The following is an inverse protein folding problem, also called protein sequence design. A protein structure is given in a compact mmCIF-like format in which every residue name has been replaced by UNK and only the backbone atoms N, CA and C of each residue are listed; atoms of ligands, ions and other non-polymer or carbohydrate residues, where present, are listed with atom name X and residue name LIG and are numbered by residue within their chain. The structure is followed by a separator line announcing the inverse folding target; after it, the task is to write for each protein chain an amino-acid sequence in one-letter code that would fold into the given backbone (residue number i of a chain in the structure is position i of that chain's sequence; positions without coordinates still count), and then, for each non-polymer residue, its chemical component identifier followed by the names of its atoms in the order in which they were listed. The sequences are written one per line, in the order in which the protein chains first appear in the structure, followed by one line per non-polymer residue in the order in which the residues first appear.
data_IF_882680603898
#
_entry.id   IF_882680603898
#
_cell.length_a   1.000
_cell.length_b   1.000
_cell.length_c   1.000
_cell.angle_alpha   90.00
_cell.angle_beta   90.00
_cell.angle_gamma   90.00
#
_symmetry.space_group_name_H-M   'P 1'
#
loop_
_entity.id
_entity.type
_entity.pdbx_description
1 polymer ?
#
# COMPACT_ATOMS: atom_id res chain seq x y z
N UNK A 1 1.79 -64.97 23.63
CA UNK A 1 1.89 -63.58 23.31
C UNK A 1 1.02 -62.50 23.88
N UNK A 2 1.51 -61.86 24.74
CA UNK A 2 0.13 -60.62 25.69
C UNK A 2 0.66 -59.56 25.22
N UNK A 3 0.04 -58.62 24.65
CA UNK A 3 0.11 -57.15 24.34
C UNK A 3 -0.79 -56.55 25.08
N UNK A 4 -0.26 -55.42 25.92
CA UNK A 4 -0.73 -54.76 27.00
C UNK A 4 -1.52 -53.79 26.07
N UNK A 5 -2.92 -52.61 26.34
CA UNK A 5 -2.88 -51.82 26.17
C UNK A 5 -2.73 -50.61 27.10
N UNK A 6 -2.25 -49.52 26.19
CA UNK A 6 -1.62 -48.28 27.51
C UNK A 6 -1.95 -47.21 27.66
N UNK A 7 -2.84 -47.52 28.25
CA UNK A 7 -4.01 -46.19 29.43
C UNK A 7 -3.02 -44.76 29.33
N UNK A 8 -3.74 -44.06 28.66
CA UNK A 8 -3.31 -42.89 28.35
C UNK A 8 -3.74 -42.29 29.94
N UNK A 9 -2.83 -41.75 30.58
CA UNK A 9 -3.48 -41.28 31.95
C UNK A 9 -3.50 -39.64 31.62
N UNK A 10 -4.90 -38.98 32.22
CA UNK A 10 -4.39 -37.49 32.28
C UNK A 10 -4.29 -36.99 32.42
N UNK A 11 -3.74 -35.45 31.75
CA UNK A 11 -3.15 -34.34 32.26
C UNK A 11 -4.22 -33.30 32.69
N UNK A 12 -3.77 -32.81 34.19
CA UNK A 12 -5.25 -32.17 35.19
C UNK A 12 -5.21 -30.90 34.26
N UNK A 13 -6.54 -30.67 34.12
CA UNK A 13 -7.19 -29.15 33.51
C UNK A 13 -6.59 -28.48 34.88
N UNK A 14 -5.88 -27.29 34.05
CA UNK A 14 -5.75 -26.07 34.77
C UNK A 14 -6.70 -24.75 34.77
N UNK A 15 -7.35 -24.70 36.15
CA UNK A 15 -8.68 -23.32 35.96
C UNK A 15 -7.59 -22.26 36.01
N UNK A 16 -7.94 -21.26 35.14
CA UNK A 16 -7.37 -19.97 35.48
C UNK A 16 -8.48 -19.24 35.60
N UNK A 17 -8.46 -18.33 37.23
CA UNK A 17 -9.56 -17.58 37.24
C UNK A 17 -9.82 -16.16 36.40
N UNK A 18 -11.77 -15.91 36.10
CA UNK A 18 -11.73 -14.97 35.59
C UNK A 18 -10.94 -13.99 36.37
N UNK A 19 -10.15 -12.91 35.99
CA UNK A 19 -10.36 -11.55 36.14
C UNK A 19 -10.79 -10.64 35.20
N UNK A 20 -11.81 -10.00 34.82
CA UNK A 20 -12.08 -9.12 34.71
C UNK A 20 -10.95 -7.46 34.44
N UNK A 21 -10.31 -6.87 33.45
CA UNK A 21 -9.80 -5.97 33.65
C UNK A 21 -9.33 -5.61 31.90
N UNK A 22 -10.07 -5.30 30.59
CA UNK A 22 -10.11 -4.04 30.56
C UNK A 22 -8.85 -3.04 30.85
N UNK A 23 -8.57 -2.39 29.73
CA UNK A 23 -6.91 -1.64 29.73
C UNK A 23 -6.04 -2.83 29.76
N UNK A 24 -5.54 -3.05 28.24
CA UNK A 24 -3.92 -2.46 27.73
C UNK A 24 -4.11 -2.30 26.35
N UNK A 25 -5.34 -1.63 25.54
CA UNK A 25 -5.32 -1.79 24.12
C UNK A 25 -5.51 -0.12 23.58
N UNK A 26 -5.15 0.85 24.54
CA UNK A 26 -4.81 2.14 24.15
C UNK A 26 -3.88 3.04 24.49
N UNK A 27 -2.70 1.98 23.41
CA UNK A 27 -1.25 2.73 23.14
C UNK A 27 -0.98 1.99 22.02
N UNK A 28 -1.50 1.64 20.73
CA UNK A 28 -0.66 1.54 19.42
C UNK A 28 -1.41 2.28 18.50
N UNK A 29 -2.79 2.31 18.92
CA UNK A 29 -3.46 3.45 17.99
C UNK A 29 -3.05 4.43 17.77
N UNK A 30 -3.09 5.92 19.36
CA UNK A 30 -3.21 7.04 19.66
C UNK A 30 -1.56 7.37 19.16
N UNK A 31 -0.25 6.42 18.67
CA UNK A 31 0.68 6.44 18.34
C UNK A 31 1.32 6.43 16.73
N UNK A 32 0.36 5.85 16.05
CA UNK A 32 0.02 5.71 14.86
C UNK A 32 -0.53 7.19 14.18
N UNK A 33 -1.61 7.13 15.28
CA UNK A 33 -2.52 8.58 14.55
C UNK A 33 -1.23 9.56 14.70
N UNK A 34 -1.17 10.23 15.79
CA UNK A 34 -0.03 11.09 15.73
C UNK A 34 0.96 11.63 15.06
N UNK A 35 1.43 10.21 14.62
CA UNK A 35 2.67 9.88 13.34
C UNK A 35 2.26 10.21 12.12
N UNK A 36 0.77 9.77 11.95
CA UNK A 36 0.18 9.79 10.55
C UNK A 36 -0.05 10.90 10.04
N UNK A 37 -0.56 12.10 11.29
CA UNK A 37 -1.24 13.49 11.23
C UNK A 37 0.21 14.20 11.18
N UNK A 38 1.19 14.04 11.93
CA UNK A 38 2.50 14.93 11.04
C UNK A 38 3.22 14.33 9.81
N UNK A 39 2.95 13.70 9.34
CA UNK A 39 3.56 12.86 8.48
C UNK A 39 2.44 13.20 7.18
N UNK A 40 0.81 13.52 7.37
CA UNK A 40 0.13 14.35 6.49
C UNK A 40 0.60 15.46 6.43
N UNK A 41 0.97 16.13 6.93
CA UNK A 41 1.53 17.64 6.39
C UNK A 41 2.62 17.53 6.27
N UNK A 42 3.63 16.64 6.47
CA UNK A 42 5.19 16.54 5.59
C UNK A 42 5.01 16.38 4.19
N UNK A 43 4.09 14.77 3.71
CA UNK A 43 3.30 14.80 2.63
C UNK A 43 2.31 15.80 1.96
N UNK A 44 1.72 16.81 2.29
CA UNK A 44 1.22 17.44 1.83
C UNK A 44 2.51 19.06 1.21
N UNK A 45 3.06 18.93 2.03
CA UNK A 45 4.38 19.79 1.50
C UNK A 45 5.27 19.54 0.51
N UNK A 46 5.49 18.40 0.64
CA UNK A 46 5.70 17.07 -0.44
C UNK A 46 5.35 17.01 -2.20
N UNK A 47 4.19 17.36 -1.24
CA UNK A 47 3.09 16.88 -3.24
C UNK A 47 2.49 18.20 -3.35
N UNK A 48 3.40 19.46 -3.10
CA UNK A 48 3.20 20.85 -3.63
C UNK A 48 4.23 20.99 -5.06
N UNK A 49 5.52 20.45 -4.70
CA UNK A 49 6.79 20.59 -5.48
C UNK A 49 7.45 20.09 -6.31
N UNK A 50 7.33 19.07 -6.52
CA UNK A 50 7.98 17.96 -6.42
C UNK A 50 7.40 16.66 -7.64
N UNK A 51 6.99 16.65 -8.95
CA UNK A 51 6.39 16.27 -9.47
C UNK A 51 7.80 14.70 -9.48
N UNK A 52 8.45 14.66 -8.94
CA UNK A 52 9.40 13.30 -8.24
C UNK A 52 9.36 12.98 -7.27
N UNK A 53 8.81 11.47 -7.11
CA UNK A 53 8.60 11.00 -5.36
C UNK A 53 9.45 9.80 -5.92
N UNK A 54 10.04 9.17 -4.82
CA UNK A 54 10.68 7.96 -4.85
C UNK A 54 9.54 6.89 -4.52
N UNK A 55 9.73 5.65 -5.19
CA UNK A 55 8.68 4.30 -4.95
C UNK A 55 7.76 4.05 -3.33
N UNK A 56 9.17 4.16 -2.74
CA UNK A 56 9.11 4.29 -1.39
C UNK A 56 8.02 5.18 -0.57
N UNK A 57 8.25 6.81 -1.28
CA UNK A 57 7.10 7.62 -0.49
C UNK A 57 5.96 7.72 -0.91
N UNK A 58 5.66 6.97 -2.51
CA UNK A 58 4.47 6.73 -3.32
C UNK A 58 3.74 5.13 -2.57
N UNK A 59 4.58 4.51 -1.89
CA UNK A 59 3.66 3.68 -1.05
C UNK A 59 3.39 3.91 0.32
N UNK A 60 3.94 4.92 0.71
CA UNK A 60 3.43 5.42 2.02
C UNK A 60 2.03 6.55 1.94
N UNK A 61 2.20 7.71 1.34
CA UNK A 61 1.47 8.09 0.52
C UNK A 61 0.50 7.20 0.17
N UNK A 62 0.36 6.32 -0.51
CA UNK A 62 -0.79 5.25 -0.89
C UNK A 62 -1.20 4.89 0.25
N UNK A 63 -0.48 4.26 1.40
CA UNK A 63 -1.10 3.52 2.23
C UNK A 63 -1.63 4.73 3.17
N UNK A 64 -1.63 5.90 3.24
CA UNK A 64 -1.94 6.87 4.12
C UNK A 64 -3.18 7.00 3.24
N UNK A 65 -3.65 7.49 1.99
CA UNK A 65 -4.64 7.69 1.34
C UNK A 65 -5.67 6.78 1.68
N UNK A 66 -5.52 5.33 1.64
CA UNK A 66 -6.33 4.25 1.65
C UNK A 66 -7.09 4.22 3.05
N UNK A 67 -5.85 4.12 4.37
CA UNK A 67 -6.08 4.63 5.87
C UNK A 67 -7.37 5.15 5.69
N UNK A 68 -6.98 6.48 5.31
CA UNK A 68 -7.94 7.54 5.73
C UNK A 68 -9.32 7.48 4.43
N UNK A 69 -9.52 6.57 3.74
CA UNK A 69 -10.75 6.34 3.00
C UNK A 69 -10.87 7.25 1.68
N UNK A 70 -9.39 8.10 1.30
CA UNK A 70 -9.04 8.72 0.10
C UNK A 70 -9.25 8.21 -1.35
N UNK A 71 -8.64 6.54 -1.32
CA UNK A 71 -8.27 6.18 -2.04
C UNK A 71 -9.14 4.85 -2.09
N UNK A 72 -9.41 3.83 -2.97
CA UNK A 72 -9.93 3.02 -3.26
C UNK A 72 -8.80 1.42 -2.73
N UNK A 73 -9.11 0.68 -2.77
CA UNK A 73 -8.10 -0.65 -2.53
C UNK A 73 -7.50 -0.67 -3.80
N UNK A 74 -8.00 -0.99 -4.72
CA UNK A 74 -7.35 -1.22 -6.18
C UNK A 74 -6.96 -0.04 -6.58
N UNK A 75 -7.05 1.40 -6.52
CA UNK A 75 -5.95 2.26 -6.49
C UNK A 75 -4.52 2.32 -5.56
N UNK A 76 -5.06 1.76 -4.11
CA UNK A 76 -3.88 1.67 -3.93
C UNK A 76 -2.98 0.43 -3.77
N UNK A 77 -3.70 -0.53 -4.29
CA UNK A 77 -2.75 -1.51 -4.87
C UNK A 77 -2.16 -1.23 -6.44
N UNK A 78 -2.72 -0.52 -7.06
CA UNK A 78 -2.39 0.04 -8.56
C UNK A 78 -0.63 1.37 -7.89
N UNK A 79 -0.89 1.61 -6.90
CA UNK A 79 -0.22 2.67 -6.49
C UNK A 79 1.29 2.11 -5.60
N UNK A 80 0.88 0.80 -5.12
CA UNK A 80 1.78 0.38 -4.51
C UNK A 80 2.59 -0.85 -4.92
N UNK A 81 1.74 -1.26 -5.91
CA UNK A 81 2.38 -2.06 -7.16
C UNK A 81 4.03 -2.26 -7.80
N UNK A 82 4.68 -3.27 -7.82
CA UNK A 82 6.32 -2.91 -7.62
C UNK A 82 5.87 -2.65 -9.23
N UNK A 83 6.96 -1.62 -9.83
CA UNK A 83 6.87 -1.02 -11.07
C UNK A 83 7.50 -2.21 -11.84
N UNK A 84 7.05 -2.62 -13.47
CA UNK A 84 7.77 -3.50 -14.10
C UNK A 84 9.42 -2.83 -14.67
N UNK A 85 9.86 -3.90 -15.01
CA UNK A 85 11.64 -3.54 -15.37
C UNK A 85 11.47 -2.98 -16.78
N UNK A 86 10.74 -2.99 -17.40
CA UNK A 86 10.25 -2.37 -18.63
C UNK A 86 8.87 -1.66 -18.71
N UNK A 87 8.60 0.09 -19.31
CA UNK A 87 6.83 0.27 -19.72
C UNK A 87 6.87 1.03 -21.15
N UNK A 88 5.70 1.20 -21.51
CA UNK A 88 5.71 1.43 -22.68
C UNK A 88 5.27 2.89 -22.46
N UNK A 89 5.73 4.31 -23.18
CA UNK A 89 5.09 5.43 -23.15
C UNK A 89 4.22 5.84 -24.22
N UNK A 90 3.29 6.78 -23.60
CA UNK A 90 2.70 7.18 -24.72
C UNK A 90 2.49 7.16 -26.09
N UNK A 91 4.33 7.11 -27.00
CA UNK A 91 4.21 7.63 -28.22
C UNK A 91 4.38 5.96 -28.66
N UNK A 92 4.65 4.68 -27.65
CA UNK A 92 4.80 3.29 -27.92
C UNK A 92 6.59 3.18 -27.71
N UNK A 93 7.05 4.06 -26.85
CA UNK A 93 8.40 3.78 -26.66
C UNK A 93 8.73 2.73 -25.64
N UNK A 94 9.72 1.97 -25.62
CA UNK A 94 10.17 1.09 -24.44
C UNK A 94 10.77 2.08 -23.79
N UNK A 95 10.67 2.16 -22.26
CA UNK A 95 11.42 3.29 -21.11
C UNK A 95 11.43 1.67 -20.10
N UNK A 96 12.90 2.21 -20.19
CA UNK A 96 13.80 0.81 -19.33
C UNK A 96 13.76 1.89 -17.90
N UNK A 97 12.74 0.71 -17.10
CA UNK A 97 12.55 1.09 -15.63
C UNK A 97 13.50 0.15 -14.55
N UNK A 98 14.58 -0.75 -14.89
CA UNK A 98 15.30 -1.61 -14.32
C UNK A 98 16.12 -0.29 -13.29
N UNK A 99 16.50 0.59 -13.47
CA UNK A 99 17.21 1.53 -12.40
C UNK A 99 16.48 2.19 -11.74
N UNK A 100 14.72 2.25 -11.71
CA UNK A 100 14.07 3.08 -10.98
C UNK A 100 14.11 1.51 -9.62
N UNK A 101 14.75 1.61 -8.78
CA UNK A 101 14.31 1.56 -7.63
C UNK A 101 13.48 1.96 -6.48
N UNK A 102 13.35 1.48 -4.97
CA UNK A 102 12.46 2.15 -4.52
C UNK A 102 13.08 3.70 -3.30
N UNK A 103 14.01 3.82 -3.84
CA UNK A 103 14.92 5.16 -3.34
C UNK A 103 15.43 5.92 -4.33
N UNK A 104 14.57 5.56 -5.64
CA UNK A 104 14.76 6.65 -6.83
C UNK A 104 13.72 7.22 -7.25
N UNK A 105 14.61 8.57 -7.31
CA UNK A 105 13.62 9.90 -7.75
C UNK A 105 12.88 9.48 -9.16
N UNK A 106 11.35 9.68 -9.03
CA UNK A 106 10.94 8.97 -10.29
C UNK A 106 9.65 9.59 -10.84
N UNK A 107 9.22 10.34 -11.86
CA UNK A 107 7.96 10.86 -12.05
C UNK A 107 7.02 9.84 -12.44
N UNK A 108 6.41 10.03 -11.16
CA UNK A 108 4.93 8.71 -11.26
C UNK A 108 4.05 9.57 -11.50
N UNK A 109 3.46 10.58 -11.55
CA UNK A 109 2.46 11.28 -12.57
C UNK A 109 2.55 11.35 -13.69
N UNK A 110 3.73 11.70 -14.84
CA UNK A 110 3.85 11.36 -15.87
C UNK A 110 3.93 9.47 -16.20
N UNK A 111 4.33 9.02 -15.57
CA UNK A 111 4.06 7.39 -15.89
C UNK A 111 2.73 6.90 -15.87
N UNK A 112 2.35 7.13 -14.93
CA UNK A 112 0.55 6.94 -14.77
C UNK A 112 -0.45 7.75 -16.11
N UNK A 113 0.13 8.86 -16.34
CA UNK A 113 -0.64 9.50 -17.36
C UNK A 113 -0.46 8.84 -18.46
N UNK A 114 0.41 8.40 -18.75
CA UNK A 114 1.25 7.40 -20.40
C UNK A 114 0.42 6.25 -20.01
N UNK A 115 0.35 5.51 -19.05
CA UNK A 115 -0.36 4.66 -18.82
C UNK A 115 -1.92 4.29 -18.73
N UNK A 116 -2.63 5.29 -18.47
CA UNK A 116 -3.90 5.82 -18.28
C UNK A 116 -4.04 6.05 -20.16
N UNK A 117 -3.43 6.79 -20.70
CA UNK A 117 -3.21 7.12 -22.05
C UNK A 117 -3.24 5.23 -22.88
N UNK A 118 -2.67 4.84 -22.79
CA UNK A 118 -2.04 3.75 -23.67
C UNK A 118 -3.55 2.78 -23.07
N UNK A 119 -4.09 2.56 -21.45
CA UNK A 119 -4.96 2.15 -21.68
C UNK A 119 -6.89 2.59 -22.10
N UNK A 120 -6.49 3.56 -22.43
CA UNK A 120 -7.42 4.54 -22.99
C UNK A 120 -7.47 3.62 -24.82
N UNK A 121 -6.37 4.05 -24.98
CA UNK A 121 -6.15 3.59 -26.66
C UNK A 121 -6.76 2.13 -26.87
N UNK A 122 -6.18 1.22 -25.86
CA UNK A 122 -6.78 -0.08 -25.95
C UNK A 122 -7.90 -0.18 -25.32
N UNK A 123 -8.84 0.05 -24.94
CA UNK A 123 -10.19 -0.03 -24.69
C UNK A 123 -10.67 -0.16 -23.39
N UNK A 124 -9.27 -0.26 -22.19
CA UNK A 124 -9.56 -1.18 -20.98
C UNK A 124 -10.14 -0.25 -20.09
N UNK A 125 -11.41 0.08 -20.04
CA UNK A 125 -11.43 0.97 -19.03
C UNK A 125 -11.79 0.53 -17.60
N UNK A 126 -11.25 -0.89 -17.37
CA UNK A 126 -10.93 -0.86 -15.79
C UNK A 126 -9.55 -0.44 -15.40
N UNK A 127 -8.29 -0.73 -16.33
CA UNK A 127 -7.20 -0.13 -15.97
C UNK A 127 -7.40 1.24 -16.56
N UNK A 128 -7.99 2.23 -17.44
CA UNK A 128 -8.14 3.73 -17.20
C UNK A 128 -8.63 4.07 -15.66
N UNK A 129 -10.04 4.19 -15.56
CA UNK A 129 -10.37 4.42 -13.75
C UNK A 129 -9.56 4.29 -12.59
N UNK A 130 -9.27 3.31 -12.41
CA UNK A 130 -7.84 2.96 -11.19
C UNK A 130 -6.65 3.94 -11.83
N UNK A 131 -6.47 4.03 -12.95
CA UNK A 131 -4.90 4.43 -13.26
C UNK A 131 -5.50 6.00 -13.43
N UNK A 132 -6.65 6.98 -13.44
CA UNK A 132 -7.18 8.10 -13.41
C UNK A 132 -7.40 8.30 -11.96
N UNK A 133 -8.02 7.51 -10.88
CA UNK A 133 -8.37 7.82 -9.38
C UNK A 133 -6.67 7.88 -8.80
N UNK A 134 -5.72 7.34 -9.27
CA UNK A 134 -4.06 7.42 -8.99
C UNK A 134 -3.57 8.43 -9.24
N UNK A 135 -3.60 8.99 -10.08
CA UNK A 135 -3.62 10.04 -10.99
C UNK A 135 -3.95 11.81 -10.22
N UNK A 136 -5.36 11.83 -10.13
CA UNK A 136 -6.41 12.78 -9.13
C UNK A 136 -5.84 12.56 -7.54
N UNK A 137 -5.54 11.32 -7.02
CA UNK A 137 -4.89 11.08 -5.86
C UNK A 137 -3.65 11.86 -6.30
N UNK A 138 -2.49 12.04 -6.75
CA UNK A 138 -1.66 12.19 -7.01
C UNK A 138 -1.33 13.83 -7.30
N UNK A 139 -2.42 14.32 -8.50
CA UNK A 139 -2.58 15.97 -8.38
C UNK A 139 -2.72 16.68 -7.72
N UNK A 140 -4.11 16.35 -6.41
CA UNK A 140 -5.04 16.66 -5.48
C UNK A 140 -5.68 17.12 -6.05
#
# INVERSE_FOLDING_TARGET
MEIYPLRYTGLPLQRQPEKNAKEELFSYTERAELQGLRFTEHLEQVKIQSNVLTHRELKQIAQSGFESGLIELETYRQLAAQLPLEAVDARGQVVDLSTVTDDTPFDFAEYYRNQMAIARTLGDEESYDVLKAALTFLEG
#
